data_IF_689151382802
#
_entry.id   IF_689151382802
#
_cell.length_a   1.000
_cell.length_b   1.000
_cell.length_c   1.000
_cell.angle_alpha   90.00
_cell.angle_beta   90.00
_cell.angle_gamma   90.00
#
_symmetry.space_group_name_H-M   'P 1'
#
loop_
_entity.id
_entity.type
_entity.pdbx_description
1 polymer ?
#
# COMPACT_ATOMS: atom_id res chain seq x y z
N UNK A 1 -59.40 -43.62 -13.58
CA UNK A 1 -57.95 -42.80 -13.91
C UNK A 1 -57.05 -41.59 -12.57
N UNK A 2 -56.52 -42.57 -11.84
CA UNK A 2 -55.55 -42.56 -10.22
C UNK A 2 -54.67 -41.62 -10.42
N UNK A 3 -55.24 -40.19 -10.32
CA UNK A 3 -54.34 -39.13 -9.98
C UNK A 3 -53.32 -39.42 -8.85
N UNK A 4 -51.69 -40.02 -9.12
CA UNK A 4 -50.64 -40.17 -8.31
C UNK A 4 -50.26 -39.10 -7.34
N UNK A 5 -50.95 -38.19 -6.42
CA UNK A 5 -50.59 -37.20 -5.68
C UNK A 5 -49.02 -37.50 -5.39
N UNK A 6 -47.95 -37.03 -6.07
CA UNK A 6 -46.86 -36.67 -5.59
C UNK A 6 -46.67 -35.43 -4.37
N UNK A 7 -46.58 -36.45 -2.61
CA UNK A 7 -46.78 -35.37 -2.24
C UNK A 7 -45.34 -34.71 -2.06
N UNK A 8 -45.39 -33.57 -1.30
CA UNK A 8 -44.02 -32.37 -1.24
C UNK A 8 -43.08 -33.61 -0.80
N UNK A 9 -42.28 -33.70 -1.79
CA UNK A 9 -40.65 -34.26 -0.94
C UNK A 9 -40.20 -33.46 0.07
N UNK A 10 -40.58 -33.63 1.33
CA UNK A 10 -39.83 -32.65 2.44
C UNK A 10 -38.53 -32.90 2.33
N UNK A 11 -37.99 -31.89 1.90
CA UNK A 11 -36.56 -31.34 1.83
C UNK A 11 -36.14 -31.40 3.46
N UNK A 12 -35.08 -31.84 3.78
CA UNK A 12 -34.65 -31.90 5.39
C UNK A 12 -34.40 -30.32 5.65
N UNK A 13 -35.20 -29.26 6.42
CA UNK A 13 -35.08 -28.12 6.67
C UNK A 13 -33.74 -28.42 7.60
N UNK A 14 -33.34 -28.79 8.40
CA UNK A 14 -32.08 -29.52 9.27
C UNK A 14 -31.04 -29.57 8.34
N UNK A 15 -30.80 -29.98 7.07
CA UNK A 15 -29.54 -30.53 6.28
C UNK A 15 -29.59 -28.81 5.11
N UNK A 16 -30.63 -28.17 5.37
CA UNK A 16 -30.35 -26.81 4.76
C UNK A 16 -29.92 -26.06 5.51
N UNK A 17 -30.17 -25.60 7.24
CA UNK A 17 -30.00 -24.52 8.10
C UNK A 17 -28.05 -25.38 8.23
N UNK A 18 -28.07 -26.76 8.39
CA UNK A 18 -26.55 -27.49 8.46
C UNK A 18 -25.59 -26.70 7.41
N UNK A 19 -25.90 -26.89 5.77
CA UNK A 19 -25.06 -26.28 4.76
C UNK A 19 -25.48 -24.46 5.06
N UNK A 20 -26.40 -24.28 5.01
CA UNK A 20 -25.76 -22.46 5.45
C UNK A 20 -24.94 -22.10 6.24
N UNK A 21 -25.12 -23.01 7.71
CA UNK A 21 -24.11 -22.49 9.02
C UNK A 21 -22.63 -22.77 8.48
N UNK A 22 -22.55 -24.03 7.38
CA UNK A 22 -21.05 -24.21 6.86
C UNK A 22 -20.57 -24.00 6.13
N UNK A 23 -21.12 -22.92 5.32
CA UNK A 23 -21.01 -22.03 3.79
C UNK A 23 -20.44 -20.76 4.89
N UNK A 24 -21.69 -20.22 6.07
CA UNK A 24 -21.10 -18.90 6.75
C UNK A 24 -19.92 -19.00 7.30
N UNK A 25 -19.65 -20.35 7.75
CA UNK A 25 -18.23 -20.59 8.86
C UNK A 25 -17.15 -20.37 7.63
N UNK A 26 -17.41 -21.33 6.44
CA UNK A 26 -16.32 -21.10 5.39
C UNK A 26 -15.64 -20.12 4.32
N UNK A 27 -16.88 -19.01 4.47
CA UNK A 27 -16.64 -17.73 4.33
C UNK A 27 -16.20 -16.99 4.89
N UNK A 28 -16.58 -17.17 6.19
CA UNK A 28 -15.79 -16.03 7.29
C UNK A 28 -14.41 -16.50 7.65
N UNK A 29 -13.75 -17.65 7.53
CA UNK A 29 -12.63 -17.96 7.29
C UNK A 29 -11.58 -17.98 6.25
N UNK A 30 -12.59 -17.71 4.83
CA UNK A 30 -11.72 -17.49 3.66
C UNK A 30 -11.96 -15.69 3.81
N UNK A 31 -12.61 -14.76 4.24
CA UNK A 31 -12.34 -13.77 3.97
C UNK A 31 -11.66 -13.39 5.39
N UNK A 32 -11.19 -13.63 6.81
CA UNK A 32 -9.92 -13.51 7.06
C UNK A 32 -8.92 -14.13 6.93
N UNK A 33 -8.51 -14.99 6.10
CA UNK A 33 -7.60 -15.79 5.57
C UNK A 33 -7.40 -14.35 4.54
N UNK A 34 -8.19 -14.16 3.83
CA UNK A 34 -7.71 -12.86 2.39
C UNK A 34 -8.05 -11.85 3.45
N UNK A 35 -8.14 -10.89 4.53
CA UNK A 35 -7.84 -9.91 4.99
C UNK A 35 -5.81 -9.86 5.89
N UNK A 36 -5.64 -11.47 6.17
CA UNK A 36 -4.67 -11.54 6.86
C UNK A 36 -3.35 -11.38 5.42
N UNK A 37 -3.43 -12.25 4.64
CA UNK A 37 -2.95 -12.03 3.49
C UNK A 37 -2.82 -10.69 2.28
N UNK A 38 -3.87 -10.49 2.51
CA UNK A 38 -4.34 -8.96 1.30
C UNK A 38 -4.45 -7.93 2.86
N UNK A 39 -3.76 -7.65 3.29
CA UNK A 39 -4.48 -6.21 4.27
C UNK A 39 -4.77 -4.61 4.00
N UNK A 40 -5.57 -4.34 3.86
CA UNK A 40 -6.27 -3.24 3.30
C UNK A 40 -5.43 -1.81 3.34
N UNK A 41 -4.11 -1.85 4.20
CA UNK A 41 -3.18 -0.89 4.32
C UNK A 41 -2.34 -0.97 2.96
N UNK A 42 -2.10 -2.46 2.64
CA UNK A 42 -0.75 -2.68 1.48
C UNK A 42 -1.52 -2.12 0.60
N UNK A 43 -0.84 -1.12 -0.26
CA UNK A 43 -0.72 -0.32 -1.62
C UNK A 43 0.38 -0.46 -2.32
N UNK A 44 0.33 -0.60 -3.33
CA UNK A 44 1.06 -0.71 -4.55
C UNK A 44 1.56 1.12 -5.13
N UNK A 45 3.03 1.10 -5.14
CA UNK A 45 3.58 2.76 -5.22
C UNK A 45 3.88 2.72 -6.98
N UNK A 46 3.61 3.00 -8.15
CA UNK A 46 3.95 3.43 -8.93
C UNK A 46 4.38 4.61 -9.05
N UNK A 47 6.07 5.31 -9.18
CA UNK A 47 6.66 6.67 -9.44
C UNK A 47 7.04 6.84 -10.65
N UNK A 48 6.52 7.99 -11.30
CA UNK A 48 7.39 8.54 -12.90
C UNK A 48 7.49 9.67 -12.83
N UNK A 49 8.41 9.89 -13.83
CA UNK A 49 9.14 11.37 -14.01
C UNK A 49 10.20 11.74 -12.63
N UNK A 50 11.21 10.68 -12.39
CA UNK A 50 12.32 10.83 -11.20
C UNK A 50 13.34 11.70 -12.25
N UNK A 51 13.91 12.92 -11.36
CA UNK A 51 14.59 13.12 -11.55
C UNK A 51 16.00 12.72 -11.73
N UNK A 52 16.81 13.08 -12.34
CA UNK A 52 18.19 12.33 -12.78
C UNK A 52 18.84 12.70 -11.12
N UNK A 53 19.50 12.16 -11.21
CA UNK A 53 20.91 11.91 -9.78
C UNK A 53 19.60 11.56 -8.44
N UNK A 54 18.70 11.02 -9.07
CA UNK A 54 17.41 10.55 -7.34
C UNK A 54 18.48 9.12 -7.12
N UNK A 55 18.69 9.08 -5.63
CA UNK A 55 19.30 8.15 -5.39
C UNK A 55 18.56 7.38 -4.65
N UNK A 56 17.63 8.06 -3.56
CA UNK A 56 16.89 7.59 -2.89
C UNK A 56 15.20 7.65 -2.79
N UNK A 57 14.10 7.06 -2.42
CA UNK A 57 12.64 7.68 -2.41
C UNK A 57 11.84 7.09 -1.51
N UNK A 58 11.04 7.92 -0.75
CA UNK A 58 9.77 7.16 0.26
C UNK A 58 8.79 7.62 -0.08
N UNK A 59 7.82 7.09 0.15
CA UNK A 59 6.72 7.80 0.14
C UNK A 59 6.51 8.24 1.91
N UNK A 60 5.71 9.13 1.69
CA UNK A 60 5.42 10.23 3.19
C UNK A 60 3.75 9.99 3.18
N UNK A 61 3.09 10.42 4.06
CA UNK A 61 1.60 10.64 4.52
C UNK A 61 1.53 11.99 5.31
N UNK A 62 1.39 13.22 4.84
CA UNK A 62 0.95 14.00 6.09
C UNK A 62 -0.50 13.94 6.62
N UNK A 63 -0.88 13.83 8.40
CA UNK A 63 -2.01 13.85 8.44
C UNK A 63 -1.86 15.09 10.22
N UNK A 64 -2.71 15.86 10.22
CA UNK A 64 -2.71 16.52 11.14
C UNK A 64 -1.95 17.48 11.72
N UNK A 65 -1.01 17.94 10.66
CA UNK A 65 0.09 18.69 10.86
C UNK A 65 1.58 17.89 10.70
N UNK A 66 1.25 16.83 10.90
CA UNK A 66 2.50 15.45 11.29
C UNK A 66 2.61 14.89 9.65
N UNK A 67 4.49 14.78 9.74
CA UNK A 67 4.29 14.31 8.49
C UNK A 67 5.01 12.85 9.30
N UNK A 68 4.74 12.03 7.94
CA UNK A 68 4.95 10.22 8.38
C UNK A 68 5.28 9.57 7.70
N UNK A 69 6.82 8.81 7.67
CA UNK A 69 7.26 7.84 6.72
C UNK A 69 6.20 6.48 6.83
N UNK A 70 5.73 6.37 5.15
CA UNK A 70 4.91 4.99 4.98
C UNK A 70 5.91 3.99 4.81
N UNK A 71 6.06 2.87 5.73
CA UNK A 71 7.14 1.45 5.48
C UNK A 71 6.76 0.64 4.42
N UNK A 72 7.66 0.47 4.45
CA UNK A 72 7.67 -1.07 3.01
C UNK A 72 7.34 -1.97 3.38
N UNK A 73 6.41 -2.63 2.77
CA UNK A 73 6.02 -4.34 2.95
C UNK A 73 5.99 -4.88 1.36
N UNK A 74 7.04 -6.17 1.46
CA UNK A 74 6.78 -7.09 0.38
C UNK A 74 5.91 -7.31 -0.18
N UNK A 75 5.51 -7.90 -1.28
CA UNK A 75 4.96 -8.59 -1.95
C UNK A 75 4.23 -10.17 -1.77
N UNK A 76 5.46 -10.90 -1.41
CA UNK A 76 5.88 -12.09 -0.96
C UNK A 76 5.61 -12.66 -0.11
N UNK A 77 5.43 -11.84 1.15
CA UNK A 77 5.54 -12.90 2.72
C UNK A 77 4.08 -12.41 2.96
N UNK A 78 3.60 -13.49 2.50
CA UNK A 78 2.25 -14.15 3.13
C UNK A 78 2.14 -14.98 4.44
N UNK A 79 3.43 -14.86 5.41
CA UNK A 79 3.28 -15.77 6.83
C UNK A 79 3.55 -14.51 7.77
N UNK A 80 4.28 -13.24 7.07
CA UNK A 80 4.35 -12.62 8.74
C UNK A 80 4.67 -11.29 7.74
N UNK A 81 3.28 -10.39 8.46
CA UNK A 81 3.56 -8.58 8.04
C UNK A 81 4.48 -8.03 8.64
N UNK A 82 5.59 -8.23 8.40
CA UNK A 82 6.78 -7.01 8.74
C UNK A 82 6.40 -6.43 7.17
N UNK A 83 7.10 -5.07 8.06
CA UNK A 83 6.98 -3.43 7.51
C UNK A 83 8.78 -2.77 7.90
N UNK A 84 9.57 -2.56 6.27
CA UNK A 84 10.16 -1.50 7.06
C UNK A 84 10.46 -0.11 6.78
N UNK A 85 11.08 0.17 8.10
CA UNK A 85 11.25 1.75 7.20
C UNK A 85 11.87 2.08 6.23
N UNK A 86 11.55 3.12 5.63
CA UNK A 86 12.68 3.04 4.60
C UNK A 86 13.83 3.15 4.41
N UNK A 87 14.69 4.22 5.31
CA UNK A 87 15.77 4.21 5.68
C UNK A 87 16.41 2.78 5.78
N UNK A 88 16.17 2.13 6.14
CA UNK A 88 16.33 0.17 6.43
C UNK A 88 16.44 -0.24 4.99
N UNK A 89 15.58 0.23 4.36
CA UNK A 89 14.65 -0.48 2.86
C UNK A 89 15.66 -0.32 2.09
N UNK A 90 16.41 -1.35 1.33
CA UNK A 90 17.42 -1.63 -0.07
C UNK A 90 16.36 -0.92 -1.30
N UNK A 91 14.80 -1.25 -1.74
CA UNK A 91 14.07 -1.04 -1.82
C UNK A 91 14.07 0.84 -2.47
N UNK A 92 14.27 1.69 -0.87
CA UNK A 92 14.15 2.70 -1.43
C UNK A 92 15.50 3.78 -2.14
N UNK A 93 16.40 2.73 -2.44
CA UNK A 93 17.22 3.29 -3.11
C UNK A 93 17.25 2.76 -4.68
N UNK A 94 17.61 3.98 -5.32
CA UNK A 94 17.28 3.81 -6.88
C UNK A 94 18.30 4.18 -7.49
N UNK A 95 18.42 3.59 -8.94
CA UNK A 95 19.36 3.85 -9.94
C UNK A 95 19.47 5.02 -10.56
N UNK A 96 20.76 6.10 -10.49
CA UNK A 96 20.29 7.43 -10.35
C UNK A 96 19.70 8.09 -11.50
N UNK A 97 19.69 7.06 -12.71
CA UNK A 97 19.35 7.65 -14.27
C UNK A 97 17.77 6.31 -14.69
N UNK A 98 17.26 5.91 -13.46
CA UNK A 98 16.12 5.86 -13.87
C UNK A 98 14.61 6.82 -13.48
N UNK A 99 14.14 6.62 -14.71
CA UNK A 99 13.59 7.36 -14.76
C UNK A 99 12.06 7.16 -14.13
N UNK A 100 11.61 5.78 -13.69
CA UNK A 100 10.18 5.42 -13.66
C UNK A 100 10.71 3.87 -12.45
N UNK A 101 9.56 3.96 -11.89
CA UNK A 101 10.12 3.08 -10.51
C UNK A 101 8.66 2.50 -10.51
N UNK A 102 8.50 0.89 -10.70
CA UNK A 102 7.11 0.35 -10.83
C UNK A 102 8.48 -0.86 -9.49
N UNK A 103 8.02 -0.82 -8.35
CA UNK A 103 8.06 -1.47 -7.31
C UNK A 103 7.22 -2.80 -7.49
N UNK A 104 7.52 -4.07 -7.23
CA UNK A 104 7.27 -5.49 -6.67
C UNK A 104 6.71 -4.99 -5.21
N UNK A 105 6.66 -3.75 -4.85
CA UNK A 105 6.76 -3.90 -3.40
C UNK A 105 5.59 -2.91 -2.90
N UNK A 106 4.82 -3.14 -1.59
CA UNK A 106 3.83 -2.32 -1.23
C UNK A 106 4.58 -1.36 -0.21
N UNK A 107 3.41 -0.19 0.19
CA UNK A 107 3.82 0.42 1.36
C UNK A 107 2.72 0.32 2.28
N UNK A 108 2.49 0.31 3.23
CA UNK A 108 1.71 0.19 4.37
C UNK A 108 1.09 1.91 4.38
N UNK A 109 0.19 1.79 3.76
CA UNK A 109 -0.65 2.97 3.30
C UNK A 109 -1.59 3.61 4.22
N UNK A 110 -1.01 4.79 4.80
CA UNK A 110 -1.91 6.04 5.90
C UNK A 110 -2.49 6.70 5.31
N UNK A 111 -4.14 6.89 6.18
CA UNK A 111 -4.33 7.92 5.64
C UNK A 111 -3.91 9.58 6.34
N UNK A 112 -4.13 10.29 5.09
CA UNK A 112 -3.37 11.07 5.39
C UNK A 112 -4.24 12.62 4.04
N UNK A 113 -3.98 13.95 4.74
CA UNK A 113 -4.48 14.71 3.81
C UNK A 113 -3.67 15.53 2.71
N UNK A 114 -2.60 14.50 2.62
CA UNK A 114 -1.65 15.02 1.39
C UNK A 114 -0.25 13.43 1.48
N UNK A 115 -0.15 13.46 0.55
CA UNK A 115 0.83 12.54 0.19
C UNK A 115 2.45 13.27 -0.60
N UNK A 116 3.53 12.37 0.43
CA UNK A 116 4.43 12.88 -0.20
C UNK A 116 5.49 12.04 -1.16
N UNK A 117 6.35 12.20 -1.90
CA UNK A 117 7.36 11.54 -2.42
C UNK A 117 8.54 12.14 -2.37
N UNK A 118 9.38 11.51 -1.04
CA UNK A 118 10.78 12.27 -0.55
C UNK A 118 11.46 11.47 -1.39
N UNK A 119 12.53 12.19 -2.01
CA UNK A 119 13.48 11.87 -2.55
C UNK A 119 14.72 12.48 -2.10
N UNK A 120 16.05 12.12 -2.64
CA UNK A 120 17.64 12.39 -2.18
C UNK A 120 18.06 12.27 -3.27
N UNK A 121 18.54 13.10 -3.25
CA UNK A 121 19.44 13.51 -4.58
C UNK A 121 21.43 12.90 -4.25
N UNK A 122 21.89 13.02 -5.16
CA UNK A 122 23.39 12.17 -5.24
C UNK A 122 24.34 12.94 -4.39
N UNK A 123 24.11 14.35 -4.74
CA UNK A 123 24.48 15.43 -3.82
C UNK A 123 24.08 15.51 -2.60
N UNK A 124 23.24 15.01 -1.73
CA UNK A 124 22.50 14.74 -0.27
C UNK A 124 21.59 15.66 -0.36
N UNK A 125 21.10 16.50 -0.74
CA UNK A 125 19.84 17.00 -0.69
C UNK A 125 18.48 16.10 -0.47
N UNK A 126 17.73 16.86 -0.36
CA UNK A 126 16.43 16.17 0.16
C UNK A 126 15.14 17.11 0.04
N UNK A 127 14.34 16.35 -0.53
CA UNK A 127 13.16 17.22 -1.18
C UNK A 127 11.93 15.90 -1.12
N UNK A 128 10.47 16.82 -1.12
CA UNK A 128 9.43 16.14 -1.22
C UNK A 128 8.53 16.50 -2.36
N UNK A 129 7.90 15.74 -2.83
CA UNK A 129 6.96 16.28 -4.35
C UNK A 129 5.18 15.93 -3.39
N UNK A 130 5.02 16.80 -2.84
CA UNK A 130 3.45 17.11 -2.49
C UNK A 130 2.22 16.89 -3.21
N UNK A 131 1.22 16.03 -2.82
CA UNK A 131 0.47 15.72 -4.11
C UNK A 131 -1.23 16.01 -3.18
N UNK A 132 -2.06 16.68 -3.36
CA UNK A 132 -3.49 16.20 -2.40
C UNK A 132 -3.98 15.25 -2.63
N UNK A 133 -4.20 14.42 -1.46
CA UNK A 133 -5.30 13.01 -1.02
C UNK A 133 -6.43 12.96 -2.48
N UNK A 134 -7.13 13.82 -3.15
CA UNK A 134 -7.52 13.74 -4.17
C UNK A 134 -7.21 13.04 -5.26
N UNK A 135 -5.71 14.34 -5.84
CA UNK A 135 -5.03 14.22 -6.44
C UNK A 135 -4.45 12.51 -6.95
N UNK A 136 -4.62 11.59 -5.74
CA UNK A 136 -3.96 10.28 -5.50
C UNK A 136 -5.11 9.47 -5.27
N UNK A 137 -5.72 8.86 -6.37
CA UNK A 137 -6.72 7.98 -6.14
C UNK A 137 -6.45 6.83 -6.37
N UNK A 138 -6.69 5.95 -4.78
CA UNK A 138 -6.21 4.89 -5.09
C UNK A 138 -7.03 3.76 -6.01
N UNK A 139 -6.56 3.04 -6.78
CA UNK A 139 -6.98 2.12 -8.24
C UNK A 139 -6.78 0.62 -7.72
N UNK A 140 -7.42 0.32 -8.27
CA UNK A 140 -8.01 -1.50 -7.89
C UNK A 140 -8.28 -1.65 -6.49
N UNK A 141 -8.23 -0.98 -5.20
CA UNK A 141 -8.76 -1.45 -4.23
C UNK A 141 -10.24 -2.21 -3.77
N UNK A 142 -10.03 -3.81 -3.71
CA UNK A 142 -11.34 -4.49 -3.71
C UNK A 142 -11.54 -4.12 -2.04
N UNK A 143 -12.93 -4.64 -1.64
CA UNK A 143 -13.39 -4.48 -0.48
C UNK A 143 -12.66 -4.98 0.54
N UNK A 144 -11.82 -5.99 0.37
CA UNK A 144 -10.58 -6.83 1.33
C UNK A 144 -9.34 -6.17 1.46
N UNK A 145 -9.16 -5.14 0.78
CA UNK A 145 -7.94 -4.13 0.66
C UNK A 145 -7.44 -3.90 -0.24
N UNK A 146 -5.56 -3.32 -0.57
CA UNK A 146 -4.80 -3.52 -1.53
C UNK A 146 -5.45 -2.20 -2.16
N UNK A 147 -4.94 -2.16 -3.28
CA UNK A 147 -4.89 -1.33 -4.36
C UNK A 147 -3.27 -0.49 -4.85
N UNK A 148 -3.37 0.61 -6.06
CA UNK A 148 -2.29 0.94 -6.30
C UNK A 148 -2.43 2.18 -6.35
N UNK A 149 -1.21 3.36 -5.95
CA UNK A 149 -1.01 4.85 -5.87
C UNK A 149 -0.30 4.73 -7.23
N UNK A 150 -0.23 5.95 -7.85
CA UNK A 150 0.77 6.65 -8.94
C UNK A 150 0.71 8.07 -8.88
N UNK A 151 2.10 8.60 -8.72
CA UNK A 151 2.49 9.47 -8.23
C UNK A 151 3.64 9.75 -9.70
N UNK A 152 3.28 10.91 -10.79
CA UNK A 152 3.68 12.00 -11.41
C UNK A 152 4.68 13.13 -10.58
N UNK A 153 5.64 13.15 -10.67
CA UNK A 153 6.86 13.98 -10.28
C UNK A 153 6.83 15.17 -10.72
N UNK A 154 6.62 15.29 -11.95
CA UNK A 154 5.79 16.66 -12.57
C UNK A 154 4.76 17.00 -12.32
N UNK A 155 3.64 16.31 -11.81
CA UNK A 155 2.59 17.12 -11.46
C UNK A 155 2.45 17.84 -9.79
N UNK A 156 3.36 17.11 -8.64
CA UNK A 156 3.48 17.59 -7.74
C UNK A 156 4.34 19.05 -7.47
N UNK A 157 3.81 19.10 -5.96
CA UNK A 157 4.52 20.93 -5.84
C UNK A 157 6.10 20.45 -5.36
N UNK A 158 7.13 20.33 -6.03
CA UNK A 158 8.11 20.33 -5.18
C UNK A 158 9.07 21.60 -4.09
N UNK A 159 8.94 20.93 -3.18
CA UNK A 159 9.56 21.38 -1.33
C UNK A 159 10.97 20.69 -1.13
N UNK A 160 11.86 21.81 -0.85
CA UNK A 160 13.31 21.35 -0.07
C UNK A 160 12.71 20.95 1.42
N UNK A 161 13.67 19.70 1.97
CA UNK A 161 13.41 19.55 3.13
C UNK A 161 14.23 19.91 4.15
N UNK A 162 13.86 20.69 5.29
CA UNK A 162 14.81 20.72 6.12
C UNK A 162 15.29 19.82 7.32
N UNK A 163 16.55 19.97 7.52
CA UNK A 163 17.23 18.54 8.50
C UNK A 163 16.76 18.08 9.79
N UNK A 164 15.69 18.80 10.33
CA UNK A 164 14.57 18.57 11.04
C UNK A 164 13.64 17.80 10.38
N UNK A 165 13.19 18.06 9.82
CA UNK A 165 12.32 17.31 9.13
C UNK A 165 12.70 16.22 8.87
N UNK A 166 13.74 15.70 8.03
CA UNK A 166 14.10 14.67 7.35
C UNK A 166 14.59 13.57 8.86
N UNK A 167 15.14 14.32 10.00
CA UNK A 167 15.26 13.50 11.39
C UNK A 167 13.79 12.95 11.75
N UNK A 168 13.03 13.84 11.55
CA UNK A 168 11.72 13.31 12.03
C UNK A 168 11.13 12.23 11.46
N UNK A 169 11.32 12.11 9.90
CA UNK A 169 11.05 11.31 9.15
C UNK A 169 11.82 10.24 9.08
N UNK A 170 13.07 10.00 10.46
CA UNK A 170 13.82 8.69 10.47
C UNK A 170 14.61 8.89 9.03
N UNK A 171 14.89 9.69 8.64
CA UNK A 171 15.47 9.55 7.40
C UNK A 171 17.45 10.18 7.25
N UNK A 172 17.88 10.44 8.65
CA UNK A 172 18.78 11.35 8.96
C UNK A 172 20.09 9.99 8.90
N UNK A 173 19.84 8.54 8.78
CA UNK A 173 20.82 8.16 8.50
C UNK A 173 20.55 7.11 7.04
N UNK A 174 20.44 7.37 6.32
CA UNK A 174 20.28 7.41 4.96
C UNK A 174 21.65 8.13 4.30
N UNK A 175 22.42 7.19 4.45
CA UNK A 175 23.71 7.41 3.72
C UNK A 175 24.21 7.56 2.04
N UNK A 176 24.66 8.15 1.56
CA UNK A 176 25.04 7.93 0.14
C UNK A 176 25.32 6.90 -0.77
N UNK A 177 25.00 6.28 -1.68
CA UNK A 177 25.66 5.00 -2.00
C UNK A 177 27.25 5.94 -3.14
N UNK A 178 27.90 5.89 -2.30
CA UNK A 178 29.71 5.82 -2.60
C UNK A 178 29.95 5.42 -4.15
#
# INVERSE_FOLDING_TARGET
MLANLHGPTRFPRKRAVLWALLLTVVAGAAIGVCHFFSPPWRVQVDVTHIPPGTAFLSVAAESGGAVLNMDWSPANELSIPFTMHPATCTWSYQRPNNPNVNWDAYVRWQPGTRYGIVTRKTDGTWWVHWFEADAVPLKGRWWLGGGRASFDLTAGQMVPLSGELVAALGLDKVVGLD
#
